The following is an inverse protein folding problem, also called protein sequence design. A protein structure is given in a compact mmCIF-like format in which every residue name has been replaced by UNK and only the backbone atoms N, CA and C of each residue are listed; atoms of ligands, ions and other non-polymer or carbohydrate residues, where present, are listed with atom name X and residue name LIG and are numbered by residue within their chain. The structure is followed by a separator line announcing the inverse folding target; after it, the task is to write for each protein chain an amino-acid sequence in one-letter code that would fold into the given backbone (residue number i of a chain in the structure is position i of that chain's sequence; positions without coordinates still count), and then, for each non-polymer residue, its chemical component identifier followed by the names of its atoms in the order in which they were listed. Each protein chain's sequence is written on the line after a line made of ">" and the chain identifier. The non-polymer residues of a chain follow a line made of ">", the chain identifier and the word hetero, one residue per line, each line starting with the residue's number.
data_IF_143258883383
#
_entry.id   IF_143258883383
#
_cell.length_a   1.000
_cell.length_b   1.000
_cell.length_c   1.000
_cell.angle_alpha   90.00
_cell.angle_beta   90.00
_cell.angle_gamma   90.00
#
_symmetry.space_group_name_H-M   'P 1'
#
loop_
_entity.id
_entity.type
_entity.pdbx_description
1 polymer ?
#
# COMPACT_ATOMS: atom_id res chain seq x y z
N UNK A 1 -24.26 41.13 25.22
CA UNK A 1 -23.83 40.71 23.88
C UNK A 1 -22.41 40.55 23.31
N UNK A 2 -22.27 38.97 22.78
CA UNK A 2 -20.83 38.73 22.86
C UNK A 2 -21.40 36.73 22.49
N UNK A 3 -21.41 37.13 21.11
CA UNK A 3 -21.78 36.07 20.26
C UNK A 3 -21.20 34.72 20.49
N UNK A 4 -20.72 33.89 21.02
CA UNK A 4 -20.72 32.49 20.99
C UNK A 4 -20.52 31.74 19.83
N UNK A 5 -19.95 31.65 19.10
CA UNK A 5 -20.22 30.70 17.48
C UNK A 5 -19.66 29.31 18.03
N UNK A 6 -20.70 28.42 18.03
CA UNK A 6 -20.26 27.05 18.42
C UNK A 6 -20.22 26.59 17.20
N UNK A 7 -18.76 26.20 16.77
CA UNK A 7 -18.81 25.54 15.61
C UNK A 7 -18.87 24.07 15.87
N UNK A 8 -20.10 23.27 14.47
CA UNK A 8 -20.19 22.28 14.22
C UNK A 8 -19.51 20.55 15.47
N UNK A 9 -20.31 20.39 16.01
CA UNK A 9 -20.12 18.60 16.28
C UNK A 9 -20.46 18.03 15.24
N UNK A 10 -20.03 17.22 14.68
CA UNK A 10 -20.97 15.93 13.74
C UNK A 10 -21.79 15.72 14.61
N UNK A 11 -22.68 14.98 14.22
CA UNK A 11 -23.47 13.85 14.65
C UNK A 11 -22.87 12.57 14.47
N UNK A 12 -23.63 12.04 15.46
CA UNK A 12 -22.80 10.92 15.89
C UNK A 12 -22.20 10.10 14.66
N UNK A 13 -21.30 9.75 14.21
CA UNK A 13 -20.52 8.30 13.16
C UNK A 13 -21.45 6.57 13.27
N UNK A 14 -22.56 7.11 12.28
CA UNK A 14 -23.27 5.71 12.41
C UNK A 14 -22.18 4.31 12.68
N UNK A 15 -22.69 3.81 13.09
CA UNK A 15 -21.42 2.24 13.25
C UNK A 15 -21.04 1.85 11.90
N UNK A 16 -19.88 1.74 11.98
CA UNK A 16 -19.07 1.60 10.64
C UNK A 16 -19.53 0.22 10.75
N UNK A 17 -19.64 -0.27 9.16
CA UNK A 17 -19.65 -1.64 9.02
C UNK A 17 -18.85 -2.60 9.15
N UNK A 18 -18.89 -3.96 9.86
CA UNK A 18 -17.82 -4.16 10.48
C UNK A 18 -16.39 -4.39 9.16
N UNK A 19 -15.41 -3.51 10.01
CA UNK A 19 -14.58 -3.23 8.56
C UNK A 19 -14.52 -4.31 7.77
N UNK A 20 -14.37 -5.24 6.45
CA UNK A 20 -13.94 -5.59 6.10
C UNK A 20 -12.91 -6.18 5.67
N UNK A 21 -11.57 -7.22 5.67
CA UNK A 21 -10.53 -7.30 5.58
C UNK A 21 -9.91 -6.17 4.75
N UNK A 22 -8.26 -5.71 5.16
CA UNK A 22 -7.90 -4.78 4.55
C UNK A 22 -6.65 -5.70 4.01
N UNK A 23 -6.68 -5.99 2.36
CA UNK A 23 -5.87 -6.57 1.51
C UNK A 23 -5.01 -5.71 1.15
N UNK A 24 -3.19 -5.73 1.21
CA UNK A 24 -2.33 -4.79 0.64
C UNK A 24 -1.24 -5.67 -0.24
N UNK A 25 -1.65 -5.34 -1.43
CA UNK A 25 -0.83 -6.24 -2.66
C UNK A 25 0.09 -5.27 -3.04
N UNK A 26 1.51 -6.02 -3.01
CA UNK A 26 2.95 -5.70 -3.02
C UNK A 26 3.14 -5.98 -4.58
N UNK A 27 3.71 -5.60 -5.79
CA UNK A 27 4.38 -5.27 -6.81
C UNK A 27 4.14 -4.25 -7.98
N UNK A 28 5.00 -4.48 -8.79
CA UNK A 28 5.22 -3.53 -9.98
C UNK A 28 4.11 -2.94 -11.34
N UNK A 29 3.23 -2.83 -10.44
CA UNK A 29 2.12 -2.22 -11.67
C UNK A 29 1.67 -0.80 -12.05
N UNK A 30 1.67 -0.63 -13.02
CA UNK A 30 1.52 1.15 -13.48
C UNK A 30 2.83 1.33 -14.42
N UNK A 31 3.36 0.10 -14.96
CA UNK A 31 4.34 0.27 -16.38
C UNK A 31 3.76 -0.67 -17.07
N UNK A 32 2.42 -0.22 -18.34
CA UNK A 32 2.22 -1.56 -18.84
C UNK A 32 3.18 -2.41 -20.27
N UNK A 33 3.14 -3.83 -19.42
CA UNK A 33 4.30 -4.14 -19.81
C UNK A 33 3.42 -5.89 -20.32
N UNK A 34 2.35 -5.78 -20.15
CA UNK A 34 1.67 -7.03 -20.54
C UNK A 34 1.77 -8.20 -19.25
N UNK A 35 2.63 -8.13 -18.47
CA UNK A 35 3.25 -8.81 -17.31
C UNK A 35 2.60 -8.49 -15.82
N UNK A 36 2.76 -7.79 -15.24
CA UNK A 36 2.87 -7.26 -13.83
C UNK A 36 1.21 -6.87 -13.77
N UNK A 37 0.50 -5.81 -14.89
CA UNK A 37 -0.77 -5.87 -14.72
C UNK A 37 -1.78 -6.73 -15.39
N UNK A 38 -1.22 -7.76 -15.66
CA UNK A 38 -2.03 -8.92 -15.37
C UNK A 38 -2.40 -9.40 -14.25
N UNK A 39 -1.28 -9.81 -13.63
CA UNK A 39 -1.11 -10.46 -12.35
C UNK A 39 -1.85 -9.86 -11.33
N UNK A 40 -2.02 -8.33 -11.49
CA UNK A 40 -2.94 -7.25 -10.30
C UNK A 40 -4.70 -7.27 -10.66
N UNK A 41 -4.29 -7.28 -11.93
CA UNK A 41 -6.01 -7.38 -12.28
C UNK A 41 -6.61 -8.61 -12.05
N UNK A 42 -6.05 -9.58 -12.09
CA UNK A 42 -6.54 -10.98 -11.38
C UNK A 42 -7.09 -10.98 -9.98
N UNK A 43 -5.63 -10.82 -9.53
CA UNK A 43 -5.81 -10.66 -7.61
C UNK A 43 -7.26 -9.74 -7.54
N UNK A 44 -7.13 -8.44 -8.14
CA UNK A 44 -8.42 -7.35 -7.84
C UNK A 44 -9.41 -7.79 -8.44
N UNK A 45 -10.07 -8.46 -9.66
CA UNK A 45 -11.11 -9.16 -9.84
C UNK A 45 -11.44 -10.42 -8.93
N UNK A 46 -10.40 -11.27 -8.22
CA UNK A 46 -10.80 -11.95 -7.23
C UNK A 46 -11.42 -11.83 -6.36
N UNK A 47 -10.79 -10.88 -5.42
CA UNK A 47 -11.33 -10.03 -4.68
C UNK A 47 -12.60 -9.58 -4.65
N UNK A 48 -12.78 -9.02 -5.88
CA UNK A 48 -13.88 -8.00 -5.86
C UNK A 48 -15.19 -9.21 -6.31
N UNK A 49 -14.86 -10.20 -6.47
CA UNK A 49 -15.78 -11.54 -6.73
C UNK A 49 -15.91 -12.08 -5.35
N UNK A 50 -15.49 -12.60 -4.52
CA UNK A 50 -14.76 -13.14 -3.15
C UNK A 50 -15.09 -12.22 -1.91
N UNK A 51 -14.39 -11.01 -1.57
CA UNK A 51 -14.78 -9.86 -0.79
C UNK A 51 -15.10 -8.93 -1.29
N UNK A 52 -16.06 -8.45 -1.90
CA UNK A 52 -16.08 -6.81 -2.80
C UNK A 52 -16.18 -5.99 -1.59
N UNK A 53 -15.88 -6.46 -0.46
CA UNK A 53 -16.46 -5.99 0.75
C UNK A 53 -15.21 -5.08 1.64
N UNK A 54 -14.04 -5.87 0.82
CA UNK A 54 -13.17 -5.68 1.57
C UNK A 54 -12.47 -4.15 1.10
N UNK A 55 -11.23 -3.60 2.11
CA UNK A 55 -10.37 -2.28 1.30
C UNK A 55 -9.46 -3.32 1.03
N UNK A 56 -8.53 -3.17 -0.59
CA UNK A 56 -7.38 -3.51 -1.34
C UNK A 56 -6.98 -2.48 -1.73
N UNK A 57 -5.83 -1.43 -0.93
CA UNK A 57 -4.57 -1.32 -1.41
C UNK A 57 -3.36 -1.87 -2.33
N UNK A 58 -3.03 -1.07 -3.41
CA UNK A 58 -1.98 -2.08 -4.42
C UNK A 58 -0.70 -0.95 -4.13
N UNK A 59 0.38 -1.11 -3.32
CA UNK A 59 1.52 -0.79 -3.27
C UNK A 59 2.68 -1.10 -4.41
N UNK A 60 3.07 0.05 -5.19
CA UNK A 60 3.68 -0.20 -6.44
C UNK A 60 4.40 0.98 -6.59
N UNK A 61 5.10 1.07 -7.44
CA UNK A 61 6.73 2.13 -8.02
C UNK A 61 5.87 3.37 -8.37
N UNK A 62 4.24 3.02 -9.37
CA UNK A 62 3.83 4.25 -10.23
C UNK A 62 2.01 3.67 -9.47
N UNK A 63 1.70 4.55 -8.15
CA UNK A 63 0.56 4.11 -8.34
C UNK A 63 -0.33 5.15 -9.20
N UNK A 64 0.09 6.55 -9.84
CA UNK A 64 -1.36 6.97 -10.31
C UNK A 64 -1.49 6.02 -11.80
N UNK A 65 -0.51 5.83 -12.65
CA UNK A 65 -0.49 4.98 -13.96
C UNK A 65 -1.40 3.66 -13.23
N UNK A 66 -1.24 3.21 -12.30
CA UNK A 66 -1.70 2.11 -11.56
C UNK A 66 -3.04 2.25 -11.38
N UNK A 67 -3.20 2.94 -10.85
CA UNK A 67 -5.05 3.82 -10.27
C UNK A 67 -5.75 3.83 -11.58
N UNK A 68 -5.08 4.42 -12.67
CA UNK A 68 -6.00 4.61 -14.04
C UNK A 68 -6.21 3.48 -14.70
N UNK A 69 -5.41 2.43 -14.70
CA UNK A 69 -5.04 0.99 -15.54
C UNK A 69 -5.98 0.25 -14.80
N UNK A 70 -6.23 0.22 -13.37
CA UNK A 70 -6.82 -0.67 -13.14
C UNK A 70 -8.18 -0.31 -12.14
N UNK A 71 -8.38 0.93 -11.70
CA UNK A 71 -8.95 1.31 -10.59
C UNK A 71 -10.49 1.18 -10.64
N UNK A 72 -10.84 0.37 -11.67
CA UNK A 72 -12.36 -0.11 -11.92
C UNK A 72 -12.40 -1.39 -12.06
N UNK A 73 -10.98 -2.09 -11.57
CA UNK A 73 -11.35 -3.79 -11.41
C UNK A 73 -12.24 -4.40 -9.45
N UNK A 74 -11.63 -3.23 -8.90
CA UNK A 74 -12.30 -3.48 -7.43
C UNK A 74 -13.07 -2.67 -6.94
N UNK A 75 -14.00 -2.47 -6.49
CA UNK A 75 -15.01 -1.65 -6.03
C UNK A 75 -14.50 -0.44 -4.81
N UNK A 76 -13.12 -0.89 -3.61
CA UNK A 76 -12.57 -0.33 -3.22
C UNK A 76 -11.16 -0.38 -3.15
N UNK A 77 -10.22 -0.23 -4.26
CA UNK A 77 -9.27 -0.08 -4.40
C UNK A 77 -8.45 1.57 -4.77
N UNK A 78 -7.30 1.41 -4.02
CA UNK A 78 -6.52 2.41 -4.06
C UNK A 78 -5.24 2.13 -4.23
N UNK A 79 -4.22 2.85 -4.62
CA UNK A 79 -2.98 2.67 -5.25
C UNK A 79 -2.14 3.33 -4.15
N UNK A 80 -0.67 3.25 -3.52
CA UNK A 80 0.26 3.77 -2.98
C UNK A 80 1.97 3.45 -3.37
N UNK A 81 2.75 3.84 -3.00
CA UNK A 81 4.19 3.36 -3.48
C UNK A 81 5.11 3.59 -1.96
N UNK A 82 4.33 3.13 -0.80
CA UNK A 82 4.98 3.22 0.45
C UNK A 82 5.95 2.35 0.87
N UNK A 83 6.24 1.01 0.26
CA UNK A 83 7.21 0.12 0.73
C UNK A 83 8.59 0.23 -0.55
N UNK A 84 7.79 0.52 -1.71
CA UNK A 84 8.62 1.23 -3.08
C UNK A 84 9.44 2.63 -2.54
N UNK A 85 8.97 3.76 -1.51
CA UNK A 85 9.62 4.30 -1.60
C UNK A 85 10.62 4.65 0.07
N UNK A 86 10.11 3.29 1.20
CA UNK A 86 11.23 2.82 2.20
C UNK A 86 12.06 2.39 1.64
N UNK A 87 11.91 1.03 -0.29
CA UNK A 87 13.47 0.92 -0.41
C UNK A 87 14.14 1.83 -1.13
N UNK A 88 13.64 2.26 -1.74
CA UNK A 88 14.32 3.69 -2.78
C UNK A 88 15.20 4.46 -1.47
N UNK A 89 14.68 5.03 -0.68
CA UNK A 89 15.50 5.54 0.73
C UNK A 89 16.24 5.07 1.39
N UNK A 90 16.73 3.78 1.35
CA UNK A 90 17.63 2.86 2.08
C UNK A 90 19.35 3.65 1.80
N UNK A 91 19.64 3.91 2.92
CA UNK A 91 21.12 4.26 2.63
C UNK A 91 22.06 3.76 2.08
N UNK A 92 21.29 1.94 1.50
CA UNK A 92 22.57 1.33 0.75
C UNK A 92 21.74 0.38 0.07
N UNK A 93 22.93 -0.30 -1.23
CA UNK A 93 22.61 -0.93 -1.83
C UNK A 93 22.61 -2.45 -1.46
N UNK A 94 23.27 -2.70 -0.04
CA UNK A 94 23.81 -3.82 0.54
C UNK A 94 22.26 -4.69 0.64
N UNK A 95 21.37 -5.67 0.18
CA UNK A 95 20.19 -6.68 0.84
C UNK A 95 20.11 -6.42 2.07
N UNK A 96 20.98 -6.87 2.99
CA UNK A 96 20.39 -7.24 4.22
C UNK A 96 20.27 -5.57 4.93
N UNK A 97 21.33 -3.94 4.95
CA UNK A 97 21.14 -2.99 5.15
C UNK A 97 19.69 -2.74 4.73
N UNK A 98 19.58 -3.23 3.41
CA UNK A 98 18.11 -2.66 2.91
C UNK A 98 16.61 -3.31 3.45
N UNK A 99 16.62 -4.34 4.04
CA UNK A 99 16.15 -5.01 4.61
C UNK A 99 15.66 -4.46 6.19
N UNK A 100 16.95 -4.31 7.08
CA UNK A 100 17.70 -3.71 8.38
C UNK A 100 16.76 -2.32 7.77
N UNK A 101 16.85 -1.48 7.19
CA UNK A 101 16.30 -0.25 6.95
C UNK A 101 14.74 0.29 6.62
N UNK A 102 14.05 -0.54 6.00
CA UNK A 102 12.47 -0.51 6.06
C UNK A 102 12.11 -1.51 6.94
N UNK A 103 12.43 -2.40 7.76
CA UNK A 103 12.58 -2.97 9.21
C UNK A 103 12.22 -2.09 10.22
N UNK A 104 13.14 -1.15 10.42
CA UNK A 104 13.48 -0.19 11.51
C UNK A 104 12.43 0.94 10.95
N UNK A 105 12.30 1.55 9.62
CA UNK A 105 11.37 2.69 9.72
C UNK A 105 10.06 1.95 9.66
N UNK A 106 9.51 1.13 9.65
CA UNK A 106 8.04 0.47 9.89
C UNK A 106 7.80 0.38 11.38
N UNK A 107 8.50 -0.14 11.87
CA UNK A 107 9.00 -0.18 13.72
C UNK A 107 9.18 1.17 14.49
N UNK A 108 9.76 1.96 13.38
CA UNK A 108 9.34 3.48 13.97
C UNK A 108 9.51 4.94 12.76
N UNK A 109 7.65 4.78 12.62
CA UNK A 109 7.68 6.04 11.55
C UNK A 109 8.67 7.30 12.03
N UNK A 110 9.03 7.57 12.93
CA UNK A 110 9.67 8.54 13.22
C UNK A 110 11.04 9.09 12.52
N UNK A 111 11.74 7.87 11.53
CA UNK A 111 12.70 7.27 11.01
C UNK A 111 12.37 8.06 9.25
N UNK A 112 11.09 7.55 9.20
CA UNK A 112 10.26 8.43 7.85
C UNK A 112 9.41 8.89 7.93
N UNK A 113 9.16 10.33 8.48
CA UNK A 113 8.41 10.97 8.37
C UNK A 113 7.24 11.11 7.36
N UNK A 114 7.99 11.48 6.14
CA UNK A 114 7.32 11.66 4.81
C UNK A 114 5.98 10.56 4.66
N UNK A 115 6.38 8.78 5.25
CA UNK A 115 5.59 7.76 4.74
C UNK A 115 4.97 7.31 5.82
N UNK A 116 4.70 8.47 7.20
CA UNK A 116 3.71 8.02 8.05
C UNK A 116 2.39 7.47 8.22
N UNK A 117 1.87 8.04 7.56
CA UNK A 117 0.49 7.73 6.92
C UNK A 117 0.28 6.07 6.30
N UNK A 118 1.26 5.94 5.67
CA UNK A 118 1.47 4.81 4.29
C UNK A 118 1.64 3.76 5.40
N UNK A 119 2.72 3.99 6.29
CA UNK A 119 3.11 3.53 7.17
C UNK A 119 2.23 2.65 8.73
N UNK A 120 1.06 3.31 9.35
CA UNK A 120 -0.01 3.46 10.30
C UNK A 120 -0.85 2.59 9.08
N UNK A 121 -1.10 2.62 7.62
CA UNK A 121 -1.67 2.27 6.98
C UNK A 121 -1.41 0.32 6.86
N UNK A 122 0.21 0.27 6.83
CA UNK A 122 0.71 -1.23 6.97
C UNK A 122 0.25 -1.89 8.37
N UNK A 123 0.40 -1.36 9.11
CA UNK A 123 0.25 -1.46 10.78
C UNK A 123 -0.94 -2.29 10.24
N UNK A 124 -1.87 -1.55 9.78
CA UNK A 124 -3.51 -2.06 9.97
C UNK A 124 -4.32 -2.91 9.19
N UNK A 125 -3.41 -3.38 8.00
CA UNK A 125 -3.11 -4.54 7.14
C UNK A 125 -3.71 -5.89 7.83
N UNK A 126 -4.79 -6.63 7.47
CA UNK A 126 -4.85 -7.81 7.79
C UNK A 126 -3.96 -9.30 6.83
N UNK A 127 -3.78 -8.61 5.69
CA UNK A 127 -3.26 -9.53 4.69
C UNK A 127 -2.31 -8.48 3.77
N UNK A 128 -0.98 -8.91 3.84
CA UNK A 128 -0.15 -8.74 2.86
C UNK A 128 0.62 -9.81 1.74
N UNK A 129 -0.42 -9.62 -0.02
CA UNK A 129 0.05 -10.23 -0.24
C UNK A 129 1.67 -9.66 -1.61
N UNK A 130 2.50 -10.32 -1.57
CA UNK A 130 3.43 -10.02 -2.64
C UNK A 130 3.18 -11.20 -3.70
N UNK A 131 2.69 -9.95 -4.69
CA UNK A 131 2.38 -10.51 -6.38
C UNK A 131 3.32 -10.48 -7.30
N UNK A 132 3.40 -11.34 -8.28
CA UNK A 132 4.32 -11.83 -9.12
C UNK A 132 5.68 -11.73 -8.17
N UNK A 133 7.41 -11.60 -9.08
CA UNK A 133 8.24 -12.31 -8.12
C UNK A 133 9.16 -11.49 -9.10
N UNK A 134 8.99 -11.32 -10.67
CA UNK A 134 10.48 -10.53 -11.33
C UNK A 134 11.20 -9.70 -11.13
N UNK A 135 10.76 -8.83 -9.85
CA UNK A 135 11.56 -8.12 -9.54
C UNK A 135 12.08 -8.06 -8.33
N UNK A 136 12.01 -9.36 -7.60
CA UNK A 136 13.14 -9.88 -6.76
C UNK A 136 14.20 -10.12 -7.13
N UNK A 137 14.88 -10.14 -7.32
CA UNK A 137 16.38 -10.61 -7.99
C UNK A 137 17.57 -9.27 -7.56
N UNK A 138 18.83 -9.89 -8.24
CA UNK A 138 20.37 -9.43 -7.80
C UNK A 138 20.36 -7.95 -8.87
N UNK A 139 19.28 -7.79 -9.42
CA UNK A 139 19.58 -6.42 -10.50
C UNK A 139 19.03 -5.36 -9.78
N UNK A 140 18.00 -5.86 -8.89
CA UNK A 140 17.03 -4.57 -8.14
C UNK A 140 17.31 -4.99 -6.70
N UNK A 141 18.24 -5.20 -5.66
CA UNK A 141 18.91 -5.50 -4.89
C UNK A 141 17.81 -4.90 -3.60
N UNK A 142 17.64 -3.57 -3.98
CA UNK A 142 16.92 -2.79 -2.64
C UNK A 142 15.21 -3.59 -3.06
N UNK A 143 14.58 -4.16 -4.02
CA UNK A 143 13.77 -4.43 -3.38
C UNK A 143 13.11 -5.59 -2.64
N UNK A 144 14.73 -6.46 -1.82
CA UNK A 144 14.45 -7.14 -1.09
C UNK A 144 13.69 -6.69 0.28
N UNK A 145 13.56 -5.01 0.30
CA UNK A 145 12.88 -4.57 1.36
C UNK A 145 11.28 -4.36 1.32
N UNK A 146 10.64 -4.51 0.21
CA UNK A 146 9.38 -4.99 0.08
C UNK A 146 8.80 -6.35 0.64
N UNK A 147 9.86 -7.12 1.05
CA UNK A 147 9.36 -8.32 1.71
C UNK A 147 9.70 -7.74 3.92
N UNK A 148 10.97 -7.03 3.71
CA UNK A 148 11.15 -6.85 5.05
C UNK A 148 10.26 -5.66 5.60
N UNK A 149 9.30 -5.22 5.54
CA UNK A 149 8.39 -3.90 6.03
C UNK A 149 7.02 -4.62 6.42
#
# INVERSE_FOLDING_TARGET
>A
MGNGVGWFRPAGAAPSAPAGRVHYLVGPSGYPNFGDELIAATWLRYLARTEPDAEVWLDTHSPGPAQLLLGDLHPRLRCTDTLWRLCGEAPSDEPGEVAEWVRAAVADPGLAPRWDAGIDLLGRTDVLHVIGGGYLNALWPRHIGLLAG
#
